data_IF_488815969989
#
_entry.id   IF_488815969989
#
_cell.length_a   1.000
_cell.length_b   1.000
_cell.length_c   1.000
_cell.angle_alpha   90.00
_cell.angle_beta   90.00
_cell.angle_gamma   90.00
#
_symmetry.space_group_name_H-M   'P 1'
#
loop_
_entity.id
_entity.type
_entity.pdbx_description
1 polymer ?
#
# COMPACT_ATOMS: atom_id res chain seq x y z
N UNK A 1 10.25 0.51 28.56
CA UNK A 1 9.36 0.65 27.36
C UNK A 1 9.55 0.28 26.36
N UNK A 2 8.84 -0.12 25.33
CA UNK A 2 8.90 -0.34 23.72
C UNK A 2 8.88 0.76 23.11
N UNK A 3 9.75 0.79 22.36
CA UNK A 3 9.91 2.08 21.16
C UNK A 3 9.68 1.57 19.89
N UNK A 4 8.41 1.79 19.10
CA UNK A 4 7.72 0.87 18.00
C UNK A 4 9.00 2.51 17.16
N UNK A 5 9.90 1.73 16.14
CA UNK A 5 10.25 3.23 15.29
C UNK A 5 10.11 2.04 13.87
N UNK A 6 9.65 3.20 12.68
CA UNK A 6 9.09 2.88 11.88
C UNK A 6 10.60 2.38 10.58
N UNK A 7 10.12 2.11 9.65
CA UNK A 7 11.07 1.52 9.10
C UNK A 7 10.43 1.07 7.40
N UNK A 8 11.48 1.29 6.44
CA UNK A 8 11.41 0.59 5.18
C UNK A 8 12.20 -0.64 4.52
N UNK A 9 11.82 -1.46 4.01
CA UNK A 9 12.96 -2.29 3.43
C UNK A 9 13.15 -1.37 1.99
N UNK A 10 14.78 -1.71 1.50
CA UNK A 10 15.09 -1.24 0.62
C UNK A 10 16.20 -1.53 0.10
N UNK A 11 16.41 -2.03 -0.85
CA UNK A 11 17.78 -2.71 -1.48
C UNK A 11 18.02 -4.13 -0.35
N UNK A 12 17.22 -4.55 -0.17
CA UNK A 12 17.38 -5.60 1.34
C UNK A 12 17.90 -5.26 2.76
N UNK A 13 17.85 -4.10 2.67
CA UNK A 13 18.34 -3.15 4.32
C UNK A 13 17.13 -2.36 4.69
N UNK A 14 16.91 -2.66 6.09
CA UNK A 14 15.73 -1.70 7.02
C UNK A 14 16.56 -0.45 7.12
N UNK A 15 15.87 0.31 6.39
CA UNK A 15 16.07 1.89 6.85
C UNK A 15 15.09 2.44 7.65
N UNK A 16 15.65 3.08 8.75
CA UNK A 16 14.71 3.76 9.72
C UNK A 16 13.90 5.17 8.85
N UNK A 17 12.59 5.39 9.14
CA UNK A 17 12.45 6.69 8.83
C UNK A 17 12.37 7.56 9.28
N UNK A 18 12.42 7.73 10.77
CA UNK A 18 13.03 8.76 11.72
C UNK A 18 14.48 8.30 12.20
N UNK A 19 15.19 9.18 12.33
CA UNK A 19 16.50 9.20 13.15
C UNK A 19 16.63 8.74 14.30
N UNK A 20 16.64 7.58 14.82
CA UNK A 20 16.69 6.99 15.83
C UNK A 20 18.33 6.41 16.38
N UNK A 21 18.63 6.98 17.56
CA UNK A 21 19.96 6.25 17.93
C UNK A 21 19.81 5.04 18.58
N UNK A 22 20.14 3.56 17.93
CA UNK A 22 20.50 2.64 18.51
C UNK A 22 21.79 2.01 18.64
N UNK A 23 21.74 1.75 20.56
CA UNK A 23 23.07 1.26 20.53
C UNK A 23 24.00 -0.13 19.84
N UNK A 24 25.13 0.13 19.74
CA UNK A 24 25.88 -1.16 19.19
C UNK A 24 25.11 -2.41 19.73
N UNK A 25 24.77 -3.36 19.41
CA UNK A 25 24.57 -4.62 19.50
C UNK A 25 23.71 -4.76 20.18
N UNK A 26 22.52 -3.64 20.05
CA UNK A 26 21.16 -4.08 20.36
C UNK A 26 20.21 -4.79 19.80
N UNK A 27 19.67 -5.92 20.13
CA UNK A 27 18.42 -6.69 19.59
C UNK A 27 17.13 -5.90 19.47
N UNK A 28 16.79 -6.18 18.37
CA UNK A 28 15.53 -5.71 17.80
C UNK A 28 14.30 -6.89 17.15
N UNK A 29 13.41 -6.88 17.80
CA UNK A 29 12.26 -7.42 17.37
C UNK A 29 11.80 -6.80 16.34
N UNK A 30 11.41 -7.21 14.45
CA UNK A 30 11.04 -6.87 13.34
C UNK A 30 9.85 -7.51 12.94
N UNK A 31 8.66 -6.40 12.76
CA UNK A 31 7.64 -6.48 12.66
C UNK A 31 7.32 -6.10 10.87
N UNK A 32 7.06 -7.19 9.93
CA UNK A 32 6.50 -6.76 8.52
C UNK A 32 5.35 -6.79 8.64
N UNK A 33 5.18 -4.92 7.99
CA UNK A 33 3.59 -4.71 7.80
C UNK A 33 2.85 -5.05 6.66
N UNK A 34 2.23 -5.87 6.58
CA UNK A 34 1.47 -6.10 5.37
C UNK A 34 0.05 -5.28 5.14
N UNK A 35 0.01 -4.79 3.76
CA UNK A 35 -1.43 -4.28 3.27
C UNK A 35 -2.64 -5.25 3.44
N UNK A 36 -2.79 -5.96 3.67
CA UNK A 36 -3.66 -7.42 4.30
C UNK A 36 -4.95 -6.36 3.94
N UNK A 37 -5.54 -5.93 4.91
CA UNK A 37 -6.56 -4.98 4.80
C UNK A 37 -7.19 -4.29 3.45
N UNK A 38 -5.96 -3.60 2.63
CA UNK A 38 -6.03 -2.93 1.56
C UNK A 38 -5.77 -3.91 0.58
N UNK A 39 -5.27 -5.14 0.23
CA UNK A 39 -5.48 -5.90 -0.67
C UNK A 39 -6.84 -6.19 -0.18
N UNK A 40 -7.22 -7.04 0.93
CA UNK A 40 -9.02 -7.37 0.96
C UNK A 40 -9.95 -6.71 0.26
N UNK A 41 -9.74 -5.37 1.30
CA UNK A 41 -10.61 -4.25 0.69
C UNK A 41 -10.99 -3.75 -0.84
N UNK A 42 -9.91 -3.66 -1.34
CA UNK A 42 -9.54 -3.16 -2.75
C UNK A 42 -9.78 -4.54 -3.87
N UNK A 43 -9.63 -6.08 -3.40
CA UNK A 43 -10.37 -7.31 -4.15
C UNK A 43 -11.98 -7.57 -3.76
N UNK A 44 -12.33 -6.93 -2.66
CA UNK A 44 -13.72 -6.83 -2.82
C UNK A 44 -14.89 -5.99 -3.09
N UNK A 45 -13.57 -4.74 -2.88
CA UNK A 45 -14.54 -3.52 -3.52
C UNK A 45 -14.63 -3.20 -5.58
N UNK A 46 -13.26 -4.35 -6.18
CA UNK A 46 -13.12 -4.38 -7.31
C UNK A 46 -14.70 -4.29 -8.11
N UNK A 47 -15.16 -5.65 -8.10
CA UNK A 47 -16.09 -6.10 -8.83
C UNK A 47 -16.85 -4.97 -8.19
N UNK A 48 -17.78 -4.44 -7.70
CA UNK A 48 -18.87 -3.88 -7.60
C UNK A 48 -18.51 -2.36 -7.96
N UNK A 49 -16.93 -1.72 -8.30
CA UNK A 49 -16.32 -0.60 -9.44
C UNK A 49 -16.59 -1.00 -10.23
N UNK A 50 -16.35 -1.91 -11.07
CA UNK A 50 -16.42 -2.44 -12.53
C UNK A 50 -17.59 -2.36 -12.78
N UNK A 51 -18.72 -2.86 -12.03
CA UNK A 51 -20.05 -3.18 -12.87
C UNK A 51 -20.47 -1.35 -13.06
N UNK A 52 -20.10 -0.75 -12.33
CA UNK A 52 -20.78 0.56 -12.36
C UNK A 52 -19.78 1.98 -13.42
N UNK A 53 -18.14 0.92 -13.47
CA UNK A 53 -17.54 2.32 -14.51
C UNK A 53 -17.33 1.28 -15.48
N UNK A 54 -17.39 -0.19 -15.77
CA UNK A 54 -17.60 -0.89 -16.88
C UNK A 54 -18.88 -0.70 -17.85
N UNK A 55 -19.59 0.26 -17.33
CA UNK A 55 -21.05 0.86 -17.87
C UNK A 55 -20.75 1.43 -19.68
N UNK A 56 -21.41 0.53 -20.36
CA UNK A 56 -21.11 1.03 -21.80
C UNK A 56 -22.25 2.55 -22.13
N UNK A 57 -23.34 2.04 -21.59
CA UNK A 57 -24.05 3.71 -21.50
C UNK A 57 -23.66 4.71 -21.55
N UNK A 58 -22.50 4.90 -20.28
CA UNK A 58 -21.85 6.36 -19.88
C UNK A 58 -20.35 6.11 -20.69
N UNK A 59 -20.06 5.58 -21.39
CA UNK A 59 -18.94 5.93 -22.17
C UNK A 59 -19.06 6.34 -23.87
N UNK A 60 -20.56 6.90 -24.11
CA UNK A 60 -21.22 7.85 -24.73
C UNK A 60 -19.91 9.04 -25.29
N UNK A 61 -19.53 9.56 -24.30
CA UNK A 61 -18.82 10.83 -24.49
C UNK A 61 -17.27 10.69 -24.70
N UNK A 62 -16.85 8.93 -24.31
CA UNK A 62 -15.17 8.84 -24.69
C UNK A 62 -15.37 8.31 -26.07
N UNK A 63 -16.48 7.99 -26.99
CA UNK A 63 -16.27 7.54 -28.22
C UNK A 63 -16.69 8.40 -29.64
N UNK A 64 -17.27 10.21 -28.87
CA UNK A 64 -16.99 10.97 -29.18
C UNK A 64 -16.09 12.17 -29.06
N UNK A 65 -15.00 11.24 -28.81
CA UNK A 65 -13.21 12.05 -28.79
C UNK A 65 -12.76 11.60 -30.41
N UNK A 66 -12.23 12.70 -31.17
CA UNK A 66 -11.13 11.77 -32.16
C UNK A 66 -10.01 11.19 -32.21
N UNK A 67 -9.75 10.74 -32.68
CA UNK A 67 -8.79 9.48 -32.56
C UNK A 67 -7.23 10.51 -33.15
#
# INVERSE_FOLDING_TARGET
MLSTVRAIVRNGKIELLEPVDLAEGAQVLVTVLTDEEQVFWQAASAPSLDQVWENDEDDIYAKLLPV
#
